data_IF_244038110744
#
_entry.id   IF_244038110744
#
_cell.length_a   1.000
_cell.length_b   1.000
_cell.length_c   1.000
_cell.angle_alpha   90.00
_cell.angle_beta   90.00
_cell.angle_gamma   90.00
#
_symmetry.space_group_name_H-M   'P 1'
#
loop_
_entity.id
_entity.type
_entity.pdbx_description
1 polymer ?
#
# COMPACT_ATOMS: atom_id res chain seq x y z
N UNK A 1 -9.87 -28.40 27.32
CA UNK A 1 -10.09 -28.96 25.04
C UNK A 1 -10.64 -27.71 24.78
N UNK A 2 -10.53 -26.48 24.92
CA UNK A 2 -10.86 -25.05 24.37
C UNK A 2 -10.18 -24.32 23.78
N UNK A 3 -9.93 -24.33 22.38
CA UNK A 3 -9.18 -23.06 21.84
C UNK A 3 -9.35 -23.31 20.18
N UNK A 4 -10.40 -23.27 19.87
CA UNK A 4 -11.25 -23.18 17.96
C UNK A 4 -11.79 -22.43 18.00
N UNK A 5 -12.63 -21.45 18.88
CA UNK A 5 -13.52 -20.29 18.16
C UNK A 5 -13.15 -18.85 18.40
N UNK A 6 -11.83 -18.56 17.91
CA UNK A 6 -11.38 -17.12 18.28
C UNK A 6 -10.44 -16.65 17.80
N UNK A 7 -10.75 -17.15 16.25
CA UNK A 7 -10.06 -16.34 14.89
C UNK A 7 -10.92 -15.20 14.28
N UNK A 8 -12.66 -15.43 13.99
CA UNK A 8 -13.00 -14.92 13.04
C UNK A 8 -13.52 -13.29 13.48
N UNK A 9 -13.89 -12.76 14.69
CA UNK A 9 -14.12 -11.89 15.27
C UNK A 9 -13.13 -10.70 15.21
N UNK A 10 -11.33 -10.93 14.82
CA UNK A 10 -10.31 -10.55 14.84
C UNK A 10 -10.35 -9.39 13.69
N UNK A 11 -10.44 -9.98 12.86
CA UNK A 11 -10.48 -9.85 11.21
C UNK A 11 -11.86 -8.76 11.20
N UNK A 12 -12.78 -9.19 11.74
CA UNK A 12 -14.49 -8.07 11.26
C UNK A 12 -14.19 -6.87 12.29
N UNK A 13 -13.51 -6.60 13.20
CA UNK A 13 -13.23 -5.59 14.23
C UNK A 13 -11.66 -5.09 13.60
N UNK A 14 -10.77 -5.51 13.22
CA UNK A 14 -9.88 -5.08 12.35
C UNK A 14 -10.49 -4.35 11.08
N UNK A 15 -11.26 -4.96 10.25
CA UNK A 15 -12.04 -4.33 9.16
C UNK A 15 -12.89 -3.07 9.43
N UNK A 16 -13.82 -2.98 10.29
CA UNK A 16 -14.76 -2.15 10.68
C UNK A 16 -13.33 -0.47 11.13
N UNK A 17 -12.30 -0.82 12.27
CA UNK A 17 -11.12 -0.15 12.92
C UNK A 17 -10.61 0.70 11.43
N UNK A 18 -10.20 -0.22 10.35
CA UNK A 18 -9.91 0.33 9.03
C UNK A 18 -10.84 1.29 8.22
N UNK A 19 -11.75 0.41 8.77
CA UNK A 19 -12.97 1.33 7.68
C UNK A 19 -13.12 3.08 8.00
N UNK A 20 -12.75 2.98 9.65
CA UNK A 20 -12.56 4.93 9.83
C UNK A 20 -11.17 5.39 9.06
N UNK A 21 -10.25 4.59 8.71
CA UNK A 21 -8.91 5.30 8.46
C UNK A 21 -9.56 5.25 6.91
N UNK A 22 -9.84 4.24 6.01
CA UNK A 22 -10.03 4.76 4.44
C UNK A 22 -10.35 5.45 4.12
N UNK A 23 -11.91 6.95 4.68
CA UNK A 23 -12.26 7.28 4.40
C UNK A 23 -11.63 8.55 4.21
N UNK A 24 -10.65 8.96 5.56
CA UNK A 24 -10.20 10.11 5.54
C UNK A 24 -8.51 9.97 4.64
N UNK A 25 -7.98 9.09 4.25
CA UNK A 25 -6.78 8.96 4.07
C UNK A 25 -7.25 9.28 2.30
N UNK A 26 -8.44 8.91 1.95
CA UNK A 26 -8.47 8.79 0.63
C UNK A 26 -9.12 10.24 0.02
N UNK A 27 -9.51 10.89 0.86
CA UNK A 27 -10.37 12.23 1.24
C UNK A 27 -8.74 12.91 0.74
N UNK A 28 -7.50 12.89 1.81
CA UNK A 28 -6.34 13.50 2.00
C UNK A 28 -5.90 13.44 0.15
N UNK A 29 -5.64 11.50 -0.07
CA UNK A 29 -5.40 11.45 -1.37
C UNK A 29 -5.98 12.78 -2.70
N UNK A 30 -7.38 12.53 -2.74
CA UNK A 30 -8.27 12.74 -3.32
C UNK A 30 -8.19 15.10 -3.28
N UNK A 31 -7.85 15.25 -2.59
CA UNK A 31 -7.43 17.04 -1.91
C UNK A 31 -5.96 17.48 -2.38
N UNK A 32 -5.20 16.54 -2.61
CA UNK A 32 -3.73 16.86 -2.66
C UNK A 32 -3.58 16.52 -4.78
N UNK A 33 -5.00 15.83 -5.29
CA UNK A 33 -4.67 15.60 -6.58
C UNK A 33 -3.75 14.31 -7.09
N UNK A 34 -3.98 13.25 -5.95
CA UNK A 34 -3.31 12.09 -6.02
C UNK A 34 -3.68 10.95 -6.81
N UNK A 35 -3.94 10.35 -7.94
CA UNK A 35 -4.46 9.97 -8.76
C UNK A 35 -4.70 8.13 -8.15
N UNK A 36 -5.61 7.20 -8.30
CA UNK A 36 -5.91 5.80 -7.58
C UNK A 36 -4.90 5.22 -8.18
N UNK A 37 -4.21 4.83 -9.13
CA UNK A 37 -2.68 4.20 -9.21
C UNK A 37 -1.20 4.47 -8.55
N UNK A 38 -1.54 6.41 -8.15
CA UNK A 38 -0.08 6.42 -7.23
C UNK A 38 -0.37 6.29 -6.02
N UNK A 39 -1.79 6.21 -5.50
CA UNK A 39 -2.14 5.86 -4.04
C UNK A 39 -1.80 4.04 -4.06
N UNK A 40 -2.44 3.32 -5.05
CA UNK A 40 -2.19 1.55 -4.73
C UNK A 40 -0.46 1.83 -4.75
N UNK A 41 0.24 2.38 -5.95
CA UNK A 41 1.45 2.58 -5.98
C UNK A 41 2.25 3.22 -4.21
N UNK A 42 2.00 4.24 -3.88
CA UNK A 42 2.34 4.29 -2.20
C UNK A 42 2.15 3.16 -1.49
N UNK A 43 0.97 2.77 -1.61
CA UNK A 43 0.69 1.59 -0.67
C UNK A 43 1.43 0.25 -0.65
N UNK A 44 1.45 -0.27 -1.87
CA UNK A 44 2.58 -0.99 -2.45
C UNK A 44 3.89 -0.85 -1.71
N UNK A 45 4.66 0.44 -1.76
CA UNK A 45 6.03 0.64 -1.15
C UNK A 45 5.96 0.24 0.37
N UNK A 46 4.68 0.90 1.14
CA UNK A 46 4.64 0.48 2.50
C UNK A 46 4.51 -0.63 2.84
N UNK A 47 3.57 -1.93 2.25
CA UNK A 47 3.89 -3.49 2.29
C UNK A 47 5.08 -3.83 2.06
N UNK A 48 5.94 -3.44 0.86
CA UNK A 48 7.21 -3.61 0.66
C UNK A 48 8.16 -3.80 2.08
N UNK A 49 7.66 -2.41 1.89
CA UNK A 49 8.54 -2.03 3.43
C UNK A 49 8.90 -2.69 4.72
N UNK A 50 7.33 -2.43 5.02
CA UNK A 50 6.86 -3.13 6.43
C UNK A 50 7.72 -4.84 6.40
N UNK A 51 6.92 -5.43 5.32
CA UNK A 51 7.61 -7.05 5.03
C UNK A 51 9.28 -6.96 4.99
N UNK A 52 10.04 -6.07 4.67
CA UNK A 52 11.25 -6.37 4.69
C UNK A 52 12.02 -5.66 6.23
N UNK A 53 11.88 -5.04 6.96
CA UNK A 53 11.69 -4.05 8.30
C UNK A 53 11.66 -5.05 9.35
N UNK A 54 10.48 -5.05 9.91
CA UNK A 54 9.43 -5.69 10.60
C UNK A 54 9.60 -6.90 10.75
N UNK A 55 9.14 -7.76 9.34
CA UNK A 55 8.95 -9.07 9.49
C UNK A 55 9.94 -9.80 9.74
N UNK A 56 11.22 -9.36 9.92
CA UNK A 56 12.64 -10.13 9.44
C UNK A 56 12.97 -11.05 10.35
N UNK A 57 13.42 -12.24 10.11
CA UNK A 57 13.77 -13.20 11.23
C UNK A 57 15.20 -12.94 11.58
N UNK A 58 15.47 -12.56 13.47
CA UNK A 58 16.58 -12.13 13.66
C UNK A 58 17.49 -12.97 12.90
N UNK A 59 18.39 -12.33 13.15
CA UNK A 59 20.07 -12.45 12.93
C UNK A 59 20.10 -12.36 11.11
N UNK A 60 19.09 -12.91 10.42
CA UNK A 60 18.94 -13.00 8.77
C UNK A 60 18.31 -11.93 8.29
N UNK A 61 19.11 -11.58 7.02
CA UNK A 61 18.52 -10.90 6.10
C UNK A 61 17.36 -11.28 5.42
N UNK A 62 16.25 -10.18 5.06
CA UNK A 62 15.15 -10.79 4.80
C UNK A 62 15.22 -11.22 3.10
N UNK A 63 14.74 -11.94 2.90
CA UNK A 63 14.75 -12.92 1.12
C UNK A 63 13.80 -11.89 0.28
N UNK A 64 14.44 -11.66 -1.09
CA UNK A 64 13.09 -11.47 -2.00
C UNK A 64 11.90 -12.90 -1.40
N UNK A 65 11.90 -13.44 -1.67
CA UNK A 65 10.98 -14.50 -2.06
C UNK A 65 10.01 -14.54 -0.49
N UNK A 66 10.56 -14.14 0.38
CA UNK A 66 9.55 -13.94 2.06
C UNK A 66 9.08 -12.92 1.40
N UNK A 67 9.28 -11.69 0.90
CA UNK A 67 8.71 -10.45 1.04
C UNK A 67 7.53 -10.90 -0.19
N UNK A 68 7.82 -11.42 -0.67
CA UNK A 68 6.96 -12.12 -2.51
C UNK A 68 6.02 -12.39 -1.53
N UNK A 69 6.15 -13.54 -0.49
CA UNK A 69 4.74 -14.13 0.22
C UNK A 69 4.74 -13.78 1.52
N UNK A 70 4.93 -12.56 1.81
CA UNK A 70 4.25 -11.33 2.64
C UNK A 70 3.24 -10.61 2.36
N UNK A 71 3.65 -9.86 1.36
CA UNK A 71 3.17 -8.39 0.28
C UNK A 71 2.06 -9.36 -0.70
N UNK A 72 2.29 -10.36 -0.55
CA UNK A 72 1.20 -10.64 -2.44
C UNK A 72 1.83 -10.08 -3.52
N UNK A 73 2.84 -9.40 -3.41
CA UNK A 73 3.50 -8.81 -4.75
C UNK A 73 4.25 -9.67 -5.51
N UNK A 74 4.57 -9.58 -6.95
CA UNK A 74 5.37 -10.10 -8.08
C UNK A 74 6.74 -10.22 -7.45
N UNK A 75 7.88 -11.03 -7.83
CA UNK A 75 8.87 -10.52 -7.35
C UNK A 75 9.59 -9.32 -8.11
N UNK A 76 8.98 -9.08 -9.70
CA UNK A 76 9.50 -7.83 -10.42
C UNK A 76 8.91 -6.85 -9.31
N UNK A 77 8.01 -6.67 -8.93
CA UNK A 77 7.11 -5.44 -8.63
C UNK A 77 8.34 -5.19 -6.86
N UNK A 78 8.43 -6.38 -6.06
CA UNK A 78 9.19 -6.32 -4.97
C UNK A 78 10.62 -5.45 -5.06
N UNK A 79 11.47 -6.35 -6.29
CA UNK A 79 12.78 -5.79 -6.80
C UNK A 79 12.41 -4.23 -7.01
N UNK A 80 11.66 -3.69 -8.12
CA UNK A 80 11.31 -2.58 -8.12
C UNK A 80 11.35 -1.57 -7.42
N UNK A 81 10.36 -2.29 -6.00
CA UNK A 81 10.27 -1.38 -4.70
C UNK A 81 11.29 -1.25 -3.92
N UNK A 82 12.44 -2.41 -4.11
CA UNK A 82 13.47 -1.86 -3.22
C UNK A 82 14.20 -1.32 -3.87
N UNK A 83 14.74 -1.13 -4.82
CA UNK A 83 15.65 -0.30 -5.92
C UNK A 83 15.59 1.02 -6.06
N UNK A 84 14.00 1.35 -6.49
CA UNK A 84 14.10 2.76 -6.46
C UNK A 84 13.37 3.82 -5.43
N UNK A 85 13.80 4.89 -5.81
CA UNK A 85 13.53 5.69 -4.65
C UNK A 85 12.01 6.28 -4.62
N UNK A 86 11.48 6.68 -4.12
CA UNK A 86 10.10 7.26 -3.53
C UNK A 86 9.67 8.41 -4.31
N UNK A 87 10.73 8.77 -4.93
CA UNK A 87 10.40 9.83 -5.86
C UNK A 87 9.69 10.25 -6.94
N UNK A 88 9.16 9.01 -7.57
CA UNK A 88 8.60 8.77 -9.00
C UNK A 88 7.12 9.37 -8.84
N UNK A 89 7.27 10.85 -9.10
CA UNK A 89 5.58 11.16 -10.08
C UNK A 89 5.55 10.31 -11.30
N UNK A 90 4.11 9.63 -11.02
CA UNK A 90 4.31 8.86 -12.14
C UNK A 90 3.47 9.59 -13.28
N UNK A 91 3.35 9.10 -14.59
CA UNK A 91 3.15 9.98 -15.76
C UNK A 91 1.67 9.75 -15.82
N UNK A 92 0.89 9.01 -15.10
CA UNK A 92 -0.38 8.95 -14.83
C UNK A 92 -1.18 9.76 -13.89
N UNK A 93 0.04 10.93 -12.95
CA UNK A 93 -0.28 12.01 -11.77
C UNK A 93 -0.53 13.24 -12.52
N UNK A 94 0.20 13.20 -13.90
CA UNK A 94 0.39 14.27 -14.97
C UNK A 94 -0.91 14.42 -15.34
N UNK A 95 -1.45 12.99 -16.21
CA UNK A 95 -2.91 13.29 -16.82
C UNK A 95 -3.75 13.50 -16.13
N UNK A 96 -3.53 13.07 -14.87
CA UNK A 96 -4.86 12.74 -13.99
C UNK A 96 -5.11 14.29 -13.73
N UNK A 97 -4.07 15.10 -13.50
CA UNK A 97 -4.00 16.60 -12.60
C UNK A 97 -4.61 17.60 -13.93
N UNK A 98 -4.02 17.22 -15.22
CA UNK A 98 -4.96 17.99 -16.39
C UNK A 98 -5.76 17.87 -16.73
N UNK A 99 -6.40 16.07 -16.60
CA UNK A 99 -8.20 16.18 -16.81
C UNK A 99 -8.84 16.83 -15.48
N UNK A 100 -8.41 17.02 -14.25
CA UNK A 100 -8.98 17.63 -13.37
C UNK A 100 -9.02 18.63 -13.36
N UNK A 101 -8.20 19.08 -13.68
CA UNK A 101 -7.67 20.96 -14.19
C UNK A 101 -8.88 21.65 -15.49
N UNK A 102 -9.14 20.47 -16.11
CA UNK A 102 -10.19 21.17 -17.43
C UNK A 102 -11.63 20.80 -16.74
N UNK A 103 -11.56 19.95 -15.93
CA UNK A 103 -13.08 19.59 -15.19
C UNK A 103 -13.41 20.59 -14.42
N UNK A 104 -12.43 21.58 -13.57
CA UNK A 104 -12.78 22.91 -12.63
C UNK A 104 -13.05 24.20 -13.68
N UNK A 105 -12.63 24.76 -14.72
CA UNK A 105 -12.21 25.75 -15.82
C UNK A 105 -13.58 25.50 -16.88
N UNK A 106 -13.63 24.51 -16.30
CA UNK A 106 -14.89 24.55 -17.46
C UNK A 106 -16.81 24.78 -16.49
#
# INVERSE_FOLDING_TARGET
MATIVKVHGSVQALSAAIGHLRRPLVRIFLRNSVSHPTCAELVKRVYVEVANTEFRIAGKKQSVSRITTLSGLTRKEVHRLLTLPADLKSSADKEYRSLRFNLLVS
#
